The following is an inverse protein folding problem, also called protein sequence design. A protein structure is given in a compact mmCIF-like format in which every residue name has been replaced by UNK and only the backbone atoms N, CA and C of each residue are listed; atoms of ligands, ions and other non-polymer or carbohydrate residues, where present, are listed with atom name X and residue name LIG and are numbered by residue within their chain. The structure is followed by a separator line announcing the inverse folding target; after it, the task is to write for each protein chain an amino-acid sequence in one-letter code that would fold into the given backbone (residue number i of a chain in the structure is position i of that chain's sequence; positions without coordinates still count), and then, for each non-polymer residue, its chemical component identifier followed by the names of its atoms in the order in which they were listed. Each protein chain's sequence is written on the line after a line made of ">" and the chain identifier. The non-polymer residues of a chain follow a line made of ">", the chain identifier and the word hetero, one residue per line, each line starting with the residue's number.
data_IF_811475051776
#
_entry.id   IF_811475051776
#
_cell.length_a   1.000
_cell.length_b   1.000
_cell.length_c   1.000
_cell.angle_alpha   90.00
_cell.angle_beta   90.00
_cell.angle_gamma   90.00
#
_symmetry.space_group_name_H-M   'P 1'
#
loop_
_entity.id
_entity.type
_entity.pdbx_description
1 polymer ?
#
# COMPACT_ATOMS: atom_id res chain seq x y z
N UNK A 1 15.03 -14.01 -5.54
CA UNK A 1 14.35 -14.12 -6.40
C UNK A 1 14.24 -12.52 -6.63
N UNK A 2 14.49 -11.91 -7.73
CA UNK A 2 13.76 -10.34 -8.20
C UNK A 2 12.79 -10.55 -8.59
N UNK A 3 11.80 -9.66 -7.68
CA UNK A 3 10.56 -9.84 -8.05
C UNK A 3 9.97 -8.19 -8.20
N UNK A 4 10.84 -7.04 -8.32
CA UNK A 4 10.70 -5.72 -8.39
C UNK A 4 11.84 -5.17 -8.55
N UNK A 5 12.10 -3.88 -9.23
CA UNK A 5 12.79 -2.81 -9.15
C UNK A 5 12.54 -1.87 -8.86
N UNK A 6 13.33 -0.94 -8.02
CA UNK A 6 12.64 0.44 -7.74
C UNK A 6 14.11 1.24 -7.76
N UNK A 7 13.35 2.77 -7.95
CA UNK A 7 15.00 3.96 -7.65
C UNK A 7 14.81 4.33 -6.44
N UNK A 8 15.94 4.06 -5.53
CA UNK A 8 15.82 5.10 -4.81
C UNK A 8 15.35 6.63 -4.72
N UNK A 9 13.87 6.41 -4.01
CA UNK A 9 13.39 8.08 -3.78
C UNK A 9 14.55 9.29 -3.02
N UNK A 10 14.79 10.29 -3.86
CA UNK A 10 15.84 11.05 -3.50
C UNK A 10 15.03 12.33 -2.25
N UNK A 11 14.86 11.73 -1.18
CA UNK A 11 14.63 13.00 -0.30
C UNK A 11 15.54 13.79 0.35
N UNK A 12 14.74 15.01 0.85
CA UNK A 12 15.76 15.64 1.56
C UNK A 12 16.32 15.06 2.76
N UNK A 13 17.38 15.80 2.71
CA UNK A 13 18.67 15.20 3.86
C UNK A 13 18.82 13.65 3.78
N UNK A 14 18.38 13.25 2.50
CA UNK A 14 18.93 12.01 2.15
C UNK A 14 18.13 10.97 2.49
N UNK A 15 17.99 10.14 2.12
CA UNK A 15 17.29 8.60 2.19
C UNK A 15 17.86 7.73 2.69
N UNK A 16 16.97 6.85 4.24
CA UNK A 16 17.69 5.88 4.53
C UNK A 16 16.51 4.64 4.25
N UNK A 17 17.62 3.20 3.41
CA UNK A 17 16.66 2.21 3.21
C UNK A 17 16.98 1.09 4.32
N UNK A 18 15.17 0.60 4.43
CA UNK A 18 15.78 -0.90 5.28
C UNK A 18 15.18 -2.09 4.45
N UNK A 19 15.30 -3.07 4.13
CA UNK A 19 14.77 -4.22 3.75
C UNK A 19 15.20 -5.56 4.42
N UNK A 20 14.04 -6.73 4.16
CA UNK A 20 14.12 -8.14 4.38
C UNK A 20 13.29 -8.76 3.68
N UNK A 21 14.63 -9.81 3.33
CA UNK A 21 13.91 -10.94 2.30
C UNK A 21 13.89 -12.07 2.99
N UNK A 22 12.85 -12.79 3.23
CA UNK A 22 12.71 -13.83 3.48
C UNK A 22 11.60 -15.20 3.30
N UNK A 23 12.69 -15.08 1.58
CA UNK A 23 12.21 -16.46 0.32
C UNK A 23 11.09 -16.10 -0.21
N UNK A 24 9.75 -16.04 0.50
CA UNK A 24 8.77 -16.12 0.23
C UNK A 24 7.82 -14.43 0.66
N UNK A 25 8.23 -13.95 1.39
CA UNK A 25 7.73 -12.54 1.06
C UNK A 25 9.39 -11.93 1.86
N UNK A 26 8.72 -10.30 1.94
CA UNK A 26 10.08 -9.48 2.67
C UNK A 26 8.94 -7.60 2.26
N UNK A 27 10.48 -7.26 2.61
CA UNK A 27 9.94 -5.69 2.72
C UNK A 27 11.00 -4.85 2.25
N UNK A 28 10.51 -3.52 1.58
CA UNK A 28 11.71 -2.44 1.32
C UNK A 28 10.51 -1.42 1.93
N UNK A 29 11.74 -0.45 2.35
CA UNK A 29 11.28 0.88 3.03
C UNK A 29 12.25 1.79 2.92
N UNK A 30 11.96 2.98 2.51
CA UNK A 30 12.29 4.41 1.91
C UNK A 30 12.30 5.47 3.53
N UNK A 31 13.17 5.85 4.18
CA UNK A 31 12.56 6.79 4.96
C UNK A 31 13.44 8.02 4.67
N UNK A 32 12.37 9.21 4.70
CA UNK A 32 12.98 10.69 4.48
C UNK A 32 13.25 11.23 6.20
N UNK A 33 14.09 12.85 5.62
CA UNK A 33 14.56 13.17 7.18
C UNK A 33 13.29 14.34 7.79
N UNK A 34 12.03 14.03 6.69
CA UNK A 34 10.51 14.38 7.49
C UNK A 34 10.13 13.75 7.42
N UNK A 35 9.97 13.01 7.64
CA UNK A 35 9.09 11.86 8.36
C UNK A 35 8.28 11.21 6.51
N UNK A 36 8.58 11.44 6.06
CA UNK A 36 8.07 10.78 4.17
C UNK A 36 8.50 9.31 4.62
N UNK A 37 7.52 8.45 4.65
CA UNK A 37 7.67 6.78 4.37
C UNK A 37 7.04 6.42 3.15
N UNK A 38 8.48 5.30 2.00
CA UNK A 38 7.71 4.66 1.10
C UNK A 38 7.82 3.05 1.75
N UNK A 39 6.96 2.36 1.96
CA UNK A 39 7.20 1.10 2.33
C UNK A 39 6.39 -0.58 1.36
N UNK A 40 7.38 -0.63 0.48
CA UNK A 40 6.60 -2.25 -0.26
C UNK A 40 6.77 -3.47 0.42
N UNK A 41 5.51 -3.52 1.10
CA UNK A 41 5.89 -5.55 1.19
C UNK A 41 5.14 -6.14 0.04
N UNK A 42 6.09 -7.28 0.37
CA UNK A 42 5.54 -8.59 -0.98
C UNK A 42 5.45 -9.80 -0.23
N UNK A 43 4.33 -11.02 -0.50
CA UNK A 43 4.17 -12.01 -0.45
C UNK A 43 3.99 -12.94 -1.24
N UNK A 44 4.84 -14.07 -1.42
CA UNK A 44 4.54 -14.97 -2.63
C UNK A 44 2.96 -15.39 -2.22
N UNK A 45 2.26 -15.30 -3.17
CA UNK A 45 0.85 -16.08 -3.40
C UNK A 45 0.41 -17.07 -4.65
N UNK A 46 -0.28 -18.25 -4.41
CA UNK A 46 -0.69 -19.25 -5.73
C UNK A 46 -1.31 -18.21 -6.36
N UNK A 47 -0.73 -17.42 -7.59
CA UNK A 47 -1.04 -16.40 -8.71
C UNK A 47 -2.65 -17.30 -9.25
N UNK A 48 -2.03 -18.09 -9.57
CA UNK A 48 -3.03 -19.32 -10.77
C UNK A 48 -4.60 -19.54 -9.67
N UNK A 49 -4.73 -19.32 -8.20
CA UNK A 49 -5.75 -19.34 -8.02
C UNK A 49 -6.15 -18.09 -7.44
N UNK A 50 -5.49 -16.97 -7.57
CA UNK A 50 -5.84 -16.00 -7.32
C UNK A 50 -6.56 -15.37 -9.04
N UNK A 51 -6.04 -15.43 -10.33
CA UNK A 51 -6.17 -15.19 -11.09
C UNK A 51 -7.37 -15.68 -12.08
N UNK A 52 -8.07 -17.02 -11.18
CA UNK A 52 -8.96 -17.61 -11.55
C UNK A 52 -10.15 -17.10 -10.51
N UNK A 53 -10.45 -15.87 -9.76
CA UNK A 53 -11.46 -15.45 -9.06
C UNK A 53 -11.88 -14.12 -10.03
N UNK A 54 -13.15 -13.99 -9.99
CA UNK A 54 -13.59 -12.79 -9.93
C UNK A 54 -12.98 -11.18 -9.13
N UNK A 55 -13.50 -10.30 -9.88
CA UNK A 55 -12.86 -9.07 -9.21
C UNK A 55 -13.00 -8.67 -8.02
N UNK A 56 -14.71 -9.33 -7.87
CA UNK A 56 -14.86 -8.77 -6.61
C UNK A 56 -14.81 -9.95 -5.24
N UNK A 57 -14.06 -11.30 -5.53
CA UNK A 57 -14.06 -12.24 -4.56
C UNK A 57 -11.83 -11.53 -4.39
N UNK A 58 -11.48 -10.82 -5.55
CA UNK A 58 -10.25 -10.23 -5.15
C UNK A 58 -10.06 -8.89 -4.38
N UNK A 59 -11.54 -8.44 -3.99
CA UNK A 59 -10.96 -7.21 -3.05
C UNK A 59 -11.40 -8.12 -1.36
N UNK A 60 -12.28 -9.05 -1.92
CA UNK A 60 -12.77 -9.59 -0.59
C UNK A 60 -11.22 -10.19 0.15
N UNK A 61 -10.57 -10.71 -0.40
CA UNK A 61 -8.93 -11.14 -0.22
C UNK A 61 -8.21 -10.24 0.58
N UNK A 62 -8.32 -8.50 -0.42
CA UNK A 62 -7.46 -7.60 -0.54
C UNK A 62 -8.04 -7.00 0.58
N UNK A 63 -9.31 -6.66 1.24
CA UNK A 63 -10.35 -6.48 2.79
C UNK A 63 -9.20 -7.46 3.39
N UNK A 64 -9.57 -8.53 3.63
CA UNK A 64 -8.82 -9.76 4.40
C UNK A 64 -7.32 -9.03 5.23
N UNK A 65 -6.85 -8.73 3.62
CA UNK A 65 -5.52 -8.65 3.80
C UNK A 65 -4.88 -7.22 5.04
N UNK A 66 -5.88 -6.31 4.60
CA UNK A 66 -5.95 -4.91 5.56
C UNK A 66 -6.19 -5.07 6.28
N UNK A 67 -7.56 -5.85 6.73
CA UNK A 67 -7.86 -6.14 8.21
C UNK A 67 -7.12 -6.40 9.22
N UNK A 68 -5.93 -7.60 8.73
CA UNK A 68 -4.64 -8.11 9.66
C UNK A 68 -3.81 -7.13 9.73
N UNK A 69 -3.99 -6.40 8.93
CA UNK A 69 -2.79 -4.97 8.86
C UNK A 69 -3.03 -4.37 10.36
N UNK A 70 -4.61 -3.71 9.76
CA UNK A 70 -5.37 -2.87 10.74
C UNK A 70 -5.35 -3.39 12.66
N UNK A 71 -5.02 -4.90 12.71
CA UNK A 71 -5.51 -5.49 14.01
C UNK A 71 -4.09 -5.91 14.30
N UNK A 72 -3.28 -5.88 13.59
CA UNK A 72 -1.94 -6.24 14.16
C UNK A 72 -1.07 -5.12 14.96
N UNK A 73 -1.77 -3.79 14.03
CA UNK A 73 -0.61 -2.71 14.28
C UNK A 73 -1.79 -1.35 15.08
N UNK A 74 -3.07 -2.52 15.68
CA UNK A 74 -4.32 -1.34 16.11
C UNK A 74 -4.43 -0.17 15.57
N UNK A 75 -4.39 -0.11 14.04
CA UNK A 75 -4.60 0.62 13.09
C UNK A 75 -6.09 0.71 13.20
N UNK A 76 -6.88 1.96 12.34
CA UNK A 76 -7.78 2.21 11.90
C UNK A 76 -8.27 2.68 10.34
N UNK A 77 -9.00 1.79 9.82
CA UNK A 77 -9.52 2.41 8.46
C UNK A 77 -10.25 3.54 8.23
N UNK A 78 -9.98 5.02 7.80
CA UNK A 78 -10.55 5.92 7.58
C UNK A 78 -11.74 6.12 6.32
N UNK A 79 -11.03 5.53 5.03
CA UNK A 79 -11.22 5.03 4.52
C UNK A 79 -11.15 3.79 3.20
N UNK A 80 -11.84 3.17 2.67
CA UNK A 80 -11.33 2.09 1.87
C UNK A 80 -12.04 2.36 0.86
N UNK A 81 -11.54 2.49 -0.68
CA UNK A 81 -12.28 2.02 -2.20
C UNK A 81 -11.52 1.37 -3.45
N UNK A 82 -12.15 0.56 -4.08
CA UNK A 82 -11.41 -0.42 -5.35
C UNK A 82 -11.03 0.84 -6.14
N UNK A 83 -9.69 0.54 -6.29
CA UNK A 83 -9.26 1.26 -7.53
C UNK A 83 -9.25 0.77 -9.17
N UNK A 84 -9.76 1.56 -9.98
CA UNK A 84 -9.41 0.54 -11.21
C UNK A 84 -8.58 1.15 -11.94
N UNK A 85 -7.78 -0.18 -12.24
CA UNK A 85 -6.63 0.23 -13.14
C UNK A 85 -7.05 -0.86 -14.50
N UNK A 86 -6.58 -0.67 -15.42
CA UNK A 86 -6.18 -1.61 -16.80
C UNK A 86 -6.62 -3.40 -16.76
N UNK A 87 -6.80 -3.93 -16.23
CA UNK A 87 -6.61 -5.22 -16.13
C UNK A 87 -6.24 -5.73 -14.58
N UNK A 88 -6.28 -4.62 -13.75
CA UNK A 88 -5.82 -4.97 -12.30
C UNK A 88 -6.68 -4.58 -11.32
N UNK A 89 -7.29 -5.57 -10.81
CA UNK A 89 -8.19 -5.38 -9.37
C UNK A 89 -7.30 -4.52 -8.35
N UNK A 90 -7.06 -3.18 -7.44
CA UNK A 90 -6.41 -2.67 -6.63
C UNK A 90 -7.50 -2.57 -5.64
N UNK A 91 -7.23 -2.34 -4.72
CA UNK A 91 -7.87 -1.64 -3.02
C UNK A 91 -7.04 -0.73 -2.50
N UNK A 92 -7.48 0.45 -2.29
CA UNK A 92 -7.02 1.91 -1.46
C UNK A 92 -7.19 1.58 -0.35
N UNK A 93 -6.43 2.02 0.39
CA UNK A 93 -7.04 2.48 1.76
C UNK A 93 -6.46 3.65 2.12
N UNK A 94 -7.23 4.66 3.14
CA UNK A 94 -6.16 5.24 3.99
C UNK A 94 -6.60 4.76 5.33
N UNK A 95 -5.23 4.49 6.29
CA UNK A 95 -4.95 4.18 7.73
C UNK A 95 -4.28 4.90 8.34
N UNK A 96 -4.78 5.38 9.67
CA UNK A 96 -4.55 5.51 10.57
C UNK A 96 -3.79 4.44 11.43
N UNK A 97 -2.60 4.66 11.69
CA UNK A 97 -1.29 4.15 12.85
C UNK A 97 -1.08 4.73 14.00
N UNK A 98 -1.23 4.30 14.94
CA UNK A 98 -1.59 5.65 16.40
C UNK A 98 0.15 5.00 16.49
N UNK A 99 0.45 6.05 17.34
CA UNK A 99 2.13 6.61 17.32
C UNK A 99 3.10 6.05 16.77
N UNK A 100 2.77 5.88 15.29
CA UNK A 100 3.27 5.40 14.59
C UNK A 100 4.00 6.17 13.10
N UNK A 101 3.91 7.60 13.34
CA UNK A 101 4.58 8.24 12.77
C UNK A 101 6.35 8.48 13.24
N UNK A 102 7.82 8.85 11.77
CA UNK A 102 8.70 9.30 12.17
C UNK A 102 8.43 10.64 12.76
N UNK A 103 7.77 11.33 13.05
CA UNK A 103 8.06 12.91 13.16
C UNK A 103 7.15 12.24 15.05
N UNK A 104 7.70 13.22 15.90
CA UNK A 104 7.83 13.16 17.39
C UNK A 104 7.30 14.68 17.65
N UNK A 105 5.91 14.81 18.68
CA UNK A 105 5.23 16.03 19.24
C UNK A 105 6.22 16.14 20.13
N UNK A 106 6.42 17.50 20.08
CA UNK A 106 7.47 18.49 20.65
C UNK A 106 6.74 18.79 22.14
N UNK A 107 5.62 18.65 22.25
CA UNK A 107 5.26 18.74 23.57
C UNK A 107 5.09 17.79 24.22
N UNK A 108 4.59 16.69 23.95
CA UNK A 108 4.69 15.36 24.34
C UNK A 108 5.53 14.66 24.57
N UNK A 109 6.47 14.62 23.91
CA UNK A 109 7.41 13.77 23.35
C UNK A 109 7.15 12.52 22.67
N UNK A 110 6.10 12.24 22.21
CA UNK A 110 5.63 10.98 21.95
C UNK A 110 5.43 11.01 20.30
N UNK A 111 5.36 9.75 19.56
CA UNK A 111 5.21 9.82 18.43
C UNK A 111 3.70 10.29 17.65
N UNK A 112 3.69 10.92 16.70
CA UNK A 112 2.41 11.32 16.64
C UNK A 112 1.62 9.98 15.92
N UNK A 113 0.99 10.07 15.26
CA UNK A 113 -0.25 9.18 14.34
C UNK A 113 -0.15 9.38 13.71
N UNK A 114 0.47 8.23 12.12
CA UNK A 114 0.97 8.19 11.05
C UNK A 114 -0.22 7.85 9.84
N UNK A 115 -0.92 8.98 8.99
CA UNK A 115 -1.54 8.64 8.21
C UNK A 115 -1.29 8.24 6.93
N UNK A 116 -1.25 7.14 6.47
CA UNK A 116 -0.72 6.17 5.33
C UNK A 116 -1.67 6.02 4.38
N UNK A 117 -1.75 6.32 3.04
CA UNK A 117 -1.94 5.66 1.42
C UNK A 117 -1.54 4.27 1.67
N UNK A 118 -2.33 3.52 1.70
CA UNK A 118 -1.92 1.47 1.65
C UNK A 118 -2.52 1.05 0.44
N UNK A 119 -2.33 0.61 -0.61
CA UNK A 119 -2.52 0.24 -2.11
C UNK A 119 -2.07 -1.29 -1.72
N UNK A 120 -3.25 -2.42 -2.04
CA UNK A 120 -2.77 -3.72 -1.66
C UNK A 120 -3.24 -4.06 -3.61
N UNK A 121 -2.69 -5.13 -3.91
CA UNK A 121 -2.47 -5.47 -5.06
C UNK A 121 -2.08 -6.69 -5.12
N UNK A 122 -2.25 -7.48 -6.36
CA UNK A 122 -1.52 -8.63 -6.79
C UNK A 122 -0.71 -8.71 -8.10
N UNK A 123 0.38 -8.81 -8.36
CA UNK A 123 1.29 -8.86 -9.87
C UNK A 123 1.95 -10.21 -9.91
N UNK A 124 1.91 -11.13 -10.76
CA UNK A 124 2.70 -11.86 -11.09
C UNK A 124 2.32 -12.88 -9.81
N UNK A 125 3.02 -14.16 -9.61
CA UNK A 125 3.59 -14.29 -7.79
C UNK A 125 3.16 -14.02 -6.70
N UNK A 126 2.94 -12.53 -6.82
CA UNK A 126 2.72 -11.72 -5.41
C UNK A 126 2.15 -10.85 -4.94
N UNK A 127 1.67 -11.00 -4.02
CA UNK A 127 0.51 -9.87 -3.52
C UNK A 127 1.46 -8.81 -2.85
N UNK A 128 1.46 -7.58 -2.92
CA UNK A 128 1.93 -6.73 -2.54
C UNK A 128 1.04 -5.57 -1.85
N UNK A 129 1.69 -4.54 -0.85
CA UNK A 129 1.20 -4.07 0.03
C UNK A 129 2.00 -2.52 -0.01
N UNK A 130 1.67 -1.46 -1.08
CA UNK A 130 2.36 -0.23 -0.73
C UNK A 130 2.08 0.93 -0.11
N UNK A 131 2.73 1.23 1.23
CA UNK A 131 2.31 2.31 2.03
C UNK A 131 2.81 3.71 1.92
N UNK A 132 1.96 4.75 1.96
CA UNK A 132 2.92 5.71 1.58
C UNK A 132 2.58 6.97 2.75
N UNK A 133 3.33 7.24 3.83
CA UNK A 133 3.12 8.64 4.72
C UNK A 133 4.20 9.74 3.75
N UNK A 134 3.31 10.86 3.37
CA UNK A 134 3.71 11.81 2.75
C UNK A 134 4.13 13.27 3.72
N UNK A 135 5.20 12.96 4.52
CA UNK A 135 5.67 13.73 5.88
C UNK A 135 4.92 13.88 6.92
N UNK A 136 5.11 14.19 8.02
CA UNK A 136 4.66 13.95 9.25
C UNK A 136 3.65 15.06 9.39
N UNK A 137 3.45 15.73 8.83
CA UNK A 137 2.19 16.61 8.27
C UNK A 137 0.94 16.33 7.73
N UNK A 138 1.09 14.68 7.16
CA UNK A 138 0.26 14.17 6.63
C UNK A 138 -0.56 14.21 7.64
N UNK A 139 -1.98 14.59 7.77
CA UNK A 139 -3.26 14.34 8.10
C UNK A 139 -3.50 15.37 9.71
N UNK A 140 -2.38 15.95 10.25
CA UNK A 140 -2.65 16.84 10.91
C UNK A 140 -3.58 17.83 10.79
N UNK A 141 -5.17 18.30 10.56
CA UNK A 141 -5.29 19.55 10.61
C UNK A 141 -6.45 19.67 8.68
N UNK A 142 -5.90 18.59 7.89
CA UNK A 142 -6.41 18.76 6.75
C UNK A 142 -7.91 17.87 6.78
N UNK A 143 -9.14 18.00 5.97
CA UNK A 143 -9.63 17.25 5.80
C UNK A 143 -9.75 16.50 4.94
N UNK A 144 -11.30 15.26 5.65
CA UNK A 144 -10.53 13.72 5.31
C UNK A 144 -10.32 13.95 3.84
N UNK A 145 -11.29 14.32 2.89
CA UNK A 145 -11.18 13.75 1.47
C UNK A 145 -10.10 14.42 1.12
N UNK A 146 -9.51 15.05 1.41
CA UNK A 146 -7.81 16.02 0.68
C UNK A 146 -6.98 14.93 1.26
N UNK A 147 -7.11 14.20 2.70
CA UNK A 147 -5.83 12.96 2.53
C UNK A 147 -6.48 11.58 1.88
N UNK A 148 -7.48 11.20 1.65
CA UNK A 148 -7.87 10.41 0.79
C UNK A 148 -6.91 10.89 -0.41
N UNK A 149 -7.26 11.91 -1.27
CA UNK A 149 -7.22 12.11 -2.51
C UNK A 149 -5.65 12.35 -2.16
N UNK A 150 -4.92 12.93 -1.58
CA UNK A 150 -3.66 13.04 -1.60
C UNK A 150 -2.96 11.68 -1.43
N UNK A 151 -3.15 10.94 -0.22
CA UNK A 151 -2.99 9.13 -0.04
C UNK A 151 -3.05 8.65 -1.44
N UNK A 152 -4.10 8.58 -2.27
CA UNK A 152 -4.53 7.81 -3.38
C UNK A 152 -3.38 8.33 -4.52
N UNK A 153 -2.80 9.55 -4.72
CA UNK A 153 -2.10 10.40 -6.04
C UNK A 153 -0.81 9.60 -5.57
N UNK A 154 -0.24 9.78 -4.15
CA UNK A 154 1.06 9.47 -3.55
C UNK A 154 1.45 7.62 -4.24
N UNK A 155 0.85 6.63 -3.23
CA UNK A 155 0.29 5.13 -3.55
C UNK A 155 0.76 5.17 -5.25
N UNK A 156 -0.29 5.77 -5.92
CA UNK A 156 0.24 5.49 -7.53
C UNK A 156 1.42 6.16 -8.05
N UNK A 157 1.44 6.98 -7.81
CA UNK A 157 2.92 7.61 -7.82
C UNK A 157 3.88 5.98 -7.33
N UNK A 158 4.26 5.70 -6.24
CA UNK A 158 5.10 4.84 -6.10
C UNK A 158 4.51 3.65 -6.71
N UNK A 159 3.25 3.32 -6.92
CA UNK A 159 3.38 2.05 -8.12
C UNK A 159 3.77 2.41 -9.63
N UNK A 160 4.08 3.51 -9.88
CA UNK A 160 4.44 4.18 -11.30
C UNK A 160 5.59 3.81 -11.36
N UNK A 161 6.14 4.06 -10.37
CA UNK A 161 8.08 3.79 -10.39
C UNK A 161 8.47 2.20 -9.91
N UNK A 162 7.64 1.42 -9.39
CA UNK A 162 7.74 0.26 -9.57
C UNK A 162 8.16 -0.47 -11.18
N UNK A 163 8.95 -1.33 -10.96
CA UNK A 163 9.18 -1.72 -12.16
C UNK A 163 9.33 -3.43 -11.81
N UNK A 164 8.08 -4.13 -12.11
CA UNK A 164 7.45 -5.67 -11.72
C UNK A 164 8.45 -6.31 -12.38
N UNK A 165 8.44 -7.91 -12.19
CA UNK A 165 9.68 -8.47 -13.34
C UNK A 165 8.52 -9.43 -13.48
N UNK A 166 7.63 -9.36 -13.37
CA UNK A 166 6.04 -10.60 -13.43
C UNK A 166 5.08 -9.87 -14.36
N UNK A 167 4.32 -10.28 -15.26
CA UNK A 167 3.00 -10.16 -16.25
C UNK A 167 2.15 -10.20 -15.06
N UNK A 168 1.10 -8.69 -14.94
CA UNK A 168 -0.36 -8.95 -14.42
C UNK A 168 -0.69 -9.98 -14.26
N UNK A 169 -1.25 -9.95 -12.88
CA UNK A 169 -2.70 -11.10 -12.98
C UNK A 169 -3.99 -11.06 -14.01
N UNK A 170 -3.74 -11.79 -14.93
CA UNK A 170 -4.96 -11.43 -15.76
C UNK A 170 -6.68 -11.32 -15.14
N UNK A 171 -7.63 -10.42 -15.47
CA UNK A 171 -8.74 -10.35 -15.12
C UNK A 171 -9.52 -11.46 -15.76
N UNK A 172 -10.13 -12.23 -15.41
CA UNK A 172 -11.27 -13.40 -16.00
C UNK A 172 -12.35 -12.13 -15.44
N UNK A 173 -12.73 -11.65 -17.15
CA UNK A 173 -14.13 -11.57 -17.19
C UNK A 173 -15.28 -11.66 -16.53
N UNK A 174 -15.63 -11.20 -15.85
CA UNK A 174 -17.02 -11.21 -14.72
C UNK A 174 -17.96 -11.51 -15.80
N UNK A 175 -18.26 -12.63 -16.76
CA UNK A 175 -19.38 -13.12 -17.27
C UNK A 175 -20.80 -13.63 -16.39
N UNK A 176 -20.64 -13.00 -15.40
CA UNK A 176 -22.01 -13.21 -14.68
C UNK A 176 -22.81 -12.27 -14.48
N UNK A 177 -23.76 -12.30 -15.52
CA UNK A 177 -25.23 -12.18 -15.76
C UNK A 177 -25.47 -10.45 -15.41
N UNK A 178 -26.23 -9.65 -16.68
CA UNK A 178 -27.38 -8.89 -15.90
C UNK A 178 -28.10 -9.60 -15.97
N UNK A 179 -29.50 -10.00 -15.14
CA UNK A 179 -30.28 -10.37 -15.71
C UNK A 179 -31.19 -9.53 -16.62
N UNK A 180 -32.53 -9.95 -17.28
CA UNK A 180 -33.54 -10.22 -18.28
C UNK A 180 -33.90 -8.39 -18.81
#
# INVERSE_FOLDING_TARGET
>A
MKNFSITVPNYAFGTKVQKSNKGDGGFVVFIGGFGDLERIEYVRVDSAAIAAQDSATRLLLYEGVLDNVVTANHAQILAAEPLSGPGETQLYALVQFPEASQVVDGKTGKRMDSFRGVLVLTRGAFLYMLYVEAGGLFGAGEPGEKQVARGKDAVQRLLGEINFQGSPIPVVRDTARAPE
#
